data_IF_155409517406
#
_entry.id   IF_155409517406
#
_cell.length_a   1.000
_cell.length_b   1.000
_cell.length_c   1.000
_cell.angle_alpha   90.00
_cell.angle_beta   90.00
_cell.angle_gamma   90.00
#
_symmetry.space_group_name_H-M   'P 1'
#
loop_
_entity.id
_entity.type
_entity.pdbx_description
1 polymer ?
#
# COMPACT_ATOMS: atom_id res chain seq x y z
N UNK A 1 29.23 -16.40 -6.67
CA UNK A 1 29.13 -15.78 -6.11
C UNK A 1 28.00 -15.49 -5.72
N UNK A 2 26.82 -16.37 -5.13
CA UNK A 2 25.53 -15.47 -5.10
C UNK A 2 25.71 -14.25 -4.28
N UNK A 3 24.77 -13.21 -5.16
CA UNK A 3 24.99 -11.86 -4.40
C UNK A 3 23.38 -11.61 -2.76
N UNK A 4 24.09 -10.96 -2.54
CA UNK A 4 23.98 -10.44 -1.40
C UNK A 4 22.22 -10.58 -0.97
N UNK A 5 21.54 -10.97 -0.14
CA UNK A 5 20.06 -11.28 0.21
C UNK A 5 19.70 -9.79 -0.07
N UNK A 6 18.37 -9.28 -0.74
CA UNK A 6 18.10 -8.04 -1.22
C UNK A 6 16.92 -8.24 0.20
N UNK A 7 17.90 -7.99 0.89
CA UNK A 7 16.74 -7.81 2.54
C UNK A 7 15.82 -6.37 1.67
N UNK A 8 14.56 -6.33 1.91
CA UNK A 8 13.55 -5.31 1.75
C UNK A 8 14.16 -4.36 3.21
N UNK A 9 14.22 -3.13 3.07
CA UNK A 9 14.56 -1.97 4.05
C UNK A 9 12.84 -1.75 4.62
N UNK A 10 13.02 -1.76 5.63
CA UNK A 10 11.81 -1.41 6.46
C UNK A 10 10.89 0.07 6.24
N UNK A 11 12.10 1.11 6.42
CA UNK A 11 11.44 1.95 6.53
C UNK A 11 11.38 2.58 4.73
N UNK A 12 11.49 1.69 3.72
CA UNK A 12 11.16 1.95 2.16
C UNK A 12 9.90 1.54 2.45
N UNK A 13 9.58 0.21 2.44
CA UNK A 13 8.44 0.35 2.99
C UNK A 13 7.24 1.05 3.79
N UNK A 14 7.89 1.22 4.61
CA UNK A 14 7.14 2.51 5.20
C UNK A 14 6.60 3.29 4.76
N UNK A 15 7.71 4.41 3.82
CA UNK A 15 7.45 5.25 3.23
C UNK A 15 6.70 5.02 1.99
N UNK A 16 6.62 4.27 1.26
CA UNK A 16 5.61 3.50 0.78
C UNK A 16 4.58 3.63 0.63
N UNK A 17 4.01 2.74 1.93
CA UNK A 17 2.69 2.69 2.68
C UNK A 17 1.97 4.04 2.84
N UNK A 18 2.58 4.91 3.53
CA UNK A 18 2.65 5.87 4.09
C UNK A 18 2.36 7.13 3.14
N UNK A 19 2.83 7.09 1.50
CA UNK A 19 2.20 7.52 0.57
C UNK A 19 1.12 7.17 -0.08
N UNK A 20 1.10 5.87 -0.11
CA UNK A 20 -0.81 5.37 -0.11
C UNK A 20 -1.57 5.59 0.38
N UNK A 21 -1.33 5.63 1.88
CA UNK A 21 -2.14 6.27 3.12
C UNK A 21 -2.76 7.48 2.36
N UNK A 22 -1.70 8.77 2.09
CA UNK A 22 -1.74 10.16 1.84
C UNK A 22 -2.68 10.08 0.58
N UNK A 23 -2.59 9.51 -0.42
CA UNK A 23 -3.55 8.95 -1.90
C UNK A 23 -4.81 9.01 -1.30
N UNK A 24 -5.32 8.01 -0.69
CA UNK A 24 -6.09 7.83 0.04
C UNK A 24 -6.81 8.88 0.83
N UNK A 25 -5.97 9.72 2.00
CA UNK A 25 -6.83 10.94 2.43
C UNK A 25 -6.96 11.31 1.44
N UNK A 26 -6.59 11.81 -0.14
CA UNK A 26 -7.01 13.20 -0.69
C UNK A 26 -7.71 12.64 -1.83
N UNK A 27 -8.41 11.18 -2.18
CA UNK A 27 -9.55 11.20 -1.92
C UNK A 27 -11.09 11.78 -1.34
N UNK A 28 -11.05 12.69 -2.22
CA UNK A 28 -12.35 13.63 -1.75
C UNK A 28 -13.77 12.58 -1.89
N UNK A 29 -14.29 12.68 -1.19
CA UNK A 29 -15.73 12.06 -1.25
C UNK A 29 -16.49 13.42 -1.79
N UNK A 30 -16.93 13.28 -3.13
CA UNK A 30 -18.20 13.57 -3.87
C UNK A 30 -18.90 14.20 -2.88
N UNK A 31 -19.61 14.90 -2.53
CA UNK A 31 -20.27 15.53 -1.64
C UNK A 31 -21.54 15.29 -1.73
N UNK A 32 -22.16 15.17 -2.73
CA UNK A 32 -23.16 14.61 -3.69
C UNK A 32 -23.61 13.39 -4.00
N UNK A 33 -21.98 12.64 -3.73
CA UNK A 33 -22.01 11.16 -3.94
C UNK A 33 -22.20 10.80 -2.40
N UNK A 34 -23.26 10.61 -1.59
CA UNK A 34 -23.58 10.47 0.08
C UNK A 34 -23.23 8.81 -0.03
N UNK A 35 -23.10 8.07 -0.82
CA UNK A 35 -22.89 6.28 -0.46
C UNK A 35 -21.47 6.14 -1.05
N UNK A 36 -20.82 7.07 -2.08
CA UNK A 36 -18.97 7.23 -1.88
C UNK A 36 -19.34 6.06 -2.62
N UNK A 37 -20.35 5.69 -4.18
CA UNK A 37 -19.96 4.66 -5.04
C UNK A 37 -18.75 4.74 -5.82
N UNK A 38 -18.87 6.24 -6.20
CA UNK A 38 -17.46 6.40 -7.03
C UNK A 38 -16.23 6.28 -6.56
N UNK A 39 -16.00 6.50 -4.86
CA UNK A 39 -14.95 6.69 -4.67
C UNK A 39 -14.44 4.67 -3.56
N UNK A 40 -15.10 4.46 -3.30
CA UNK A 40 -14.86 3.62 -2.07
C UNK A 40 -14.51 2.30 -3.02
N UNK A 41 -14.82 1.81 -4.07
CA UNK A 41 -13.74 1.06 -5.04
C UNK A 41 -12.68 1.30 -5.59
N UNK A 42 -12.47 2.45 -5.72
CA UNK A 42 -10.90 3.22 -5.18
C UNK A 42 -9.88 3.24 -4.16
N UNK A 43 -10.70 3.26 -2.96
CA UNK A 43 -10.32 3.65 -1.71
C UNK A 43 -9.84 1.74 -1.17
N UNK A 44 -10.50 0.98 -1.51
CA UNK A 44 -10.71 -0.40 -1.45
C UNK A 44 -9.20 -0.91 -2.47
N UNK A 45 -9.26 -0.20 -3.66
CA UNK A 45 -7.86 -1.06 -4.63
C UNK A 45 -6.79 0.27 -3.49
N UNK A 46 -6.41 0.95 -3.29
CA UNK A 46 -5.86 1.24 -2.66
C UNK A 46 -5.09 0.67 -1.10
N UNK A 47 -5.75 0.25 -0.21
CA UNK A 47 -5.61 -0.78 0.51
C UNK A 47 -5.26 -1.82 0.20
N UNK A 48 -5.42 -2.13 -0.99
CA UNK A 48 -5.28 -3.84 -1.38
C UNK A 48 -3.84 -3.72 -2.03
N UNK A 49 -3.61 -2.54 -2.42
CA UNK A 49 -2.19 -2.14 -3.40
C UNK A 49 -0.77 -2.40 -2.05
N UNK A 50 -1.75 -1.48 -0.54
CA UNK A 50 -0.96 -1.04 0.37
C UNK A 50 -0.21 -2.33 1.55
N UNK A 51 -1.82 -3.50 1.27
CA UNK A 51 -1.72 -4.65 1.84
C UNK A 51 -0.83 -5.83 0.97
N UNK A 52 -0.81 -5.65 -0.08
CA UNK A 52 0.33 -6.51 -1.33
C UNK A 52 1.48 -6.00 -0.76
N UNK A 53 1.59 -5.14 -1.04
CA UNK A 53 3.15 -4.67 -0.05
C UNK A 53 3.93 -5.15 0.80
N UNK A 54 3.19 -5.04 1.81
CA UNK A 54 3.27 -5.79 2.97
C UNK A 54 3.61 -6.98 3.17
N UNK A 55 2.67 -7.82 2.16
CA UNK A 55 2.48 -9.43 2.04
C UNK A 55 4.11 -9.56 1.53
N UNK A 56 4.80 -8.76 0.47
CA UNK A 56 5.48 -9.29 -0.46
C UNK A 56 6.72 -9.11 0.54
N UNK A 57 6.51 -8.01 1.33
CA UNK A 57 8.19 -7.39 2.18
C UNK A 57 8.20 -8.40 3.43
N UNK A 58 7.06 -8.77 4.12
CA UNK A 58 7.05 -10.27 4.59
C UNK A 58 7.99 -11.61 4.28
N UNK A 59 7.37 -12.10 2.84
CA UNK A 59 7.32 -12.97 2.05
C UNK A 59 8.99 -13.12 1.80
N UNK A 60 9.34 -11.90 2.12
CA UNK A 60 11.04 -11.54 1.67
C UNK A 60 11.83 -11.90 2.81
N UNK A 61 11.22 -11.51 3.83
CA UNK A 61 11.57 -12.31 5.52
C UNK A 61 11.86 -13.31 5.60
N UNK A 62 10.57 -14.17 4.98
CA UNK A 62 10.88 -15.75 5.10
C UNK A 62 11.85 -16.35 4.23
N UNK A 63 12.48 -15.67 3.72
CA UNK A 63 12.78 -16.48 2.59
C UNK A 63 14.69 -16.71 3.53
N UNK A 64 14.57 -16.53 4.83
CA UNK A 64 16.08 -16.72 5.50
C UNK A 64 16.61 -18.01 6.22
#
# INVERSE_FOLDING_TARGET
>A
MPGPPRTVDPETIRSDVDSLLARLGDLEQDPNDQHGAGVIPHKAHILEQAHEVLVQALASVDRV
#
